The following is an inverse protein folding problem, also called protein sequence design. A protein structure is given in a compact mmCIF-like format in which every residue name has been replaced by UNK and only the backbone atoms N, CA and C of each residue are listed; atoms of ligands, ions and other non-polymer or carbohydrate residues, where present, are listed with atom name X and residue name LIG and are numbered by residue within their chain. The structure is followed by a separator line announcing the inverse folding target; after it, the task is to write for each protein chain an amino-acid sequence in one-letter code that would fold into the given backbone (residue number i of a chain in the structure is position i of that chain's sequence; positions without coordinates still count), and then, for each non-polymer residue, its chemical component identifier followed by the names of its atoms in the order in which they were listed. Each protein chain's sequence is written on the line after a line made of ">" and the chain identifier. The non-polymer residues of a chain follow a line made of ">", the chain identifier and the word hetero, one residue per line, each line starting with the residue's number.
data_IF_711111379500
#
_entry.id   IF_711111379500
#
_cell.length_a   1.000
_cell.length_b   1.000
_cell.length_c   1.000
_cell.angle_alpha   90.00
_cell.angle_beta   90.00
_cell.angle_gamma   90.00
#
_symmetry.space_group_name_H-M   'P 1'
#
loop_
_entity.id
_entity.type
_entity.pdbx_description
1 polymer ?
#
# COMPACT_ATOMS: atom_id res chain seq x y z
N UNK A 1 30.16 -5.10 -23.52
CA UNK A 1 28.61 -5.57 -23.06
C UNK A 1 27.96 -4.52 -22.52
N UNK A 2 26.78 -3.76 -23.08
CA UNK A 2 26.32 -2.52 -22.86
C UNK A 2 25.24 -2.93 -21.54
N UNK A 3 25.55 -2.43 -20.29
CA UNK A 3 24.37 -2.41 -19.43
C UNK A 3 23.17 -2.33 -19.24
N UNK A 4 21.90 -3.00 -19.37
CA UNK A 4 20.89 -3.02 -19.25
C UNK A 4 20.11 -1.53 -18.65
N UNK A 5 20.23 -0.71 -18.73
CA UNK A 5 19.62 0.44 -17.89
C UNK A 5 18.26 -0.61 -16.98
N UNK A 6 18.68 -0.63 -15.98
CA UNK A 6 17.83 -0.40 -14.55
C UNK A 6 16.84 0.07 -14.46
N UNK A 7 15.42 -0.49 -15.22
CA UNK A 7 14.25 0.73 -15.19
C UNK A 7 14.25 0.89 -13.60
N UNK A 8 14.88 2.20 -13.55
CA UNK A 8 14.36 2.72 -11.84
C UNK A 8 12.92 3.40 -12.15
N UNK A 9 12.43 3.02 -11.29
CA UNK A 9 11.19 4.09 -11.11
C UNK A 9 10.87 4.46 -10.01
N UNK A 10 11.65 5.58 -9.47
CA UNK A 10 11.77 6.46 -8.55
C UNK A 10 10.06 6.82 -7.96
N UNK A 11 9.83 6.58 -7.10
CA UNK A 11 8.47 7.13 -6.19
C UNK A 11 8.74 8.34 -5.36
N UNK A 12 8.07 8.92 -5.19
CA UNK A 12 8.02 9.97 -4.23
C UNK A 12 7.60 9.69 -3.10
N UNK A 13 7.60 10.04 -1.81
CA UNK A 13 7.03 9.57 -0.76
C UNK A 13 5.33 10.22 -0.85
N UNK A 14 5.11 11.59 -1.50
CA UNK A 14 3.79 11.94 -2.12
C UNK A 14 2.82 11.04 -2.72
N UNK A 15 3.68 10.73 -3.74
CA UNK A 15 3.00 9.43 -4.89
C UNK A 15 2.85 8.51 -4.18
N UNK A 16 3.45 8.11 -3.31
CA UNK A 16 2.97 6.89 -2.34
C UNK A 16 1.99 7.21 -1.45
N UNK A 17 1.57 8.01 -0.89
CA UNK A 17 0.26 8.27 -0.11
C UNK A 17 -0.54 8.97 -1.04
N UNK A 18 -0.99 9.62 -1.79
CA UNK A 18 -1.31 9.57 -2.73
C UNK A 18 -2.29 8.09 -3.26
N UNK A 19 -1.40 7.25 -4.14
CA UNK A 19 -2.02 6.00 -4.48
C UNK A 19 -2.36 5.41 -3.78
N UNK A 20 -2.06 5.22 -2.15
CA UNK A 20 -2.44 4.30 -0.73
C UNK A 20 -3.97 4.74 -0.33
N UNK A 21 -4.41 6.09 -0.73
CA UNK A 21 -5.67 6.69 -0.24
C UNK A 21 -6.77 6.77 -1.61
N UNK A 22 -5.90 6.77 -3.15
CA UNK A 22 -6.96 6.69 -3.81
C UNK A 22 -7.37 5.30 -3.91
N UNK A 23 -6.35 4.18 -3.73
CA UNK A 23 -7.06 2.56 -3.58
C UNK A 23 -7.85 2.64 -2.14
N UNK A 24 -7.50 3.30 -1.11
CA UNK A 24 -8.39 3.14 -0.05
C UNK A 24 -9.99 3.61 -0.70
N UNK A 25 -10.18 4.84 -0.94
CA UNK A 25 -11.40 4.99 -1.69
C UNK A 25 -12.17 4.06 -2.29
N UNK A 26 -11.16 3.35 -3.65
CA UNK A 26 -11.84 2.49 -4.18
C UNK A 26 -12.56 1.21 -3.51
N UNK A 27 -11.51 0.43 -2.38
CA UNK A 27 -11.72 0.00 -1.95
C UNK A 27 -13.13 -0.18 -0.63
N UNK A 28 -13.26 1.31 -0.50
CA UNK A 28 -14.33 1.57 0.46
C UNK A 28 -15.79 1.28 0.26
N UNK A 29 -15.66 1.00 -1.35
CA UNK A 29 -17.26 0.75 -1.80
C UNK A 29 -17.61 -0.56 -1.68
N UNK A 30 -16.34 -1.88 -1.83
CA UNK A 30 -16.36 -3.15 -1.57
C UNK A 30 -16.15 -4.00 -0.17
N UNK A 31 -16.11 -2.83 0.98
CA UNK A 31 -16.16 -3.57 2.26
C UNK A 31 -17.43 -4.60 2.37
N UNK A 32 -17.93 -4.89 3.81
CA UNK A 32 -16.84 -4.32 4.82
C UNK A 32 -15.55 -5.20 4.90
N UNK A 33 -14.38 -4.70 5.02
CA UNK A 33 -13.23 -5.92 5.15
C UNK A 33 -13.22 -6.19 6.69
N UNK A 34 -12.94 -7.32 7.55
CA UNK A 34 -12.12 -7.69 8.66
C UNK A 34 -10.97 -7.18 9.20
N UNK A 35 -9.83 -7.00 8.23
CA UNK A 35 -8.88 -6.64 8.48
C UNK A 35 -7.81 -6.42 7.29
N UNK A 36 -6.44 -6.45 7.18
CA UNK A 36 -4.98 -6.37 6.60
C UNK A 36 -4.44 -7.07 6.85
N UNK A 37 -3.90 -8.05 5.68
CA UNK A 37 -2.68 -8.65 5.68
C UNK A 37 -1.63 -8.05 4.97
N UNK A 38 -0.67 -7.45 5.50
CA UNK A 38 0.84 -6.24 4.89
C UNK A 38 1.82 -7.69 4.51
N UNK A 39 1.84 -7.46 3.54
CA UNK A 39 3.52 -8.62 3.05
C UNK A 39 4.36 -7.70 3.06
N UNK A 40 5.26 -8.29 4.05
CA UNK A 40 6.88 -7.19 4.59
C UNK A 40 8.01 -7.44 3.20
N UNK A 41 8.76 -6.34 3.70
CA UNK A 41 8.76 -4.66 4.36
C UNK A 41 8.25 -3.65 3.90
N UNK A 42 7.94 -4.07 2.12
CA UNK A 42 7.67 -2.81 1.79
C UNK A 42 6.03 -2.52 1.54
N UNK A 43 5.01 -3.47 1.65
CA UNK A 43 3.66 -3.66 1.99
C UNK A 43 3.48 -2.48 3.38
N UNK A 44 4.01 -2.41 4.32
CA UNK A 44 3.73 -1.81 6.28
C UNK A 44 3.08 -0.87 6.11
N UNK A 45 3.95 0.21 4.88
CA UNK A 45 3.29 1.86 4.67
C UNK A 45 2.08 1.67 3.80
N UNK A 46 2.07 1.33 2.82
CA UNK A 46 0.66 1.13 2.24
C UNK A 46 -0.43 0.86 2.57
N UNK A 47 -0.44 -0.26 3.48
CA UNK A 47 -1.18 -1.26 4.70
C UNK A 47 -1.69 -0.12 5.88
N UNK A 48 -1.05 0.55 6.07
CA UNK A 48 -1.19 1.85 7.23
C UNK A 48 -2.05 2.53 6.82
N UNK A 49 -1.80 3.08 5.60
CA UNK A 49 -2.46 4.14 4.97
C UNK A 49 -3.93 3.99 5.17
N UNK A 50 -4.07 2.77 4.47
CA UNK A 50 -5.33 1.75 3.56
C UNK A 50 -5.92 1.37 5.33
N UNK A 51 -5.37 1.15 6.06
CA UNK A 51 -6.05 0.50 7.54
C UNK A 51 -6.63 1.87 7.54
N UNK A 52 -5.83 3.12 7.93
CA UNK A 52 -6.41 4.50 8.75
C UNK A 52 -7.92 5.04 7.46
N UNK A 53 -7.39 5.29 6.21
CA UNK A 53 -8.67 5.58 5.95
C UNK A 53 -9.83 4.96 5.66
N UNK A 54 -10.20 3.62 5.80
CA UNK A 54 -10.90 2.66 5.79
C UNK A 54 -11.53 2.23 7.65
N UNK A 55 -10.84 2.80 8.25
CA UNK A 55 -11.30 2.68 9.74
C UNK A 55 -10.66 1.43 9.95
N UNK A 56 -9.69 0.47 9.77
CA UNK A 56 -9.80 -0.67 9.85
C UNK A 56 -8.33 -0.95 10.81
N UNK A 57 -8.46 -1.71 12.22
CA UNK A 57 -8.24 -1.56 12.86
C UNK A 57 -6.87 -2.94 13.44
N UNK A 58 -7.20 -4.23 12.83
CA UNK A 58 -6.76 -5.36 12.30
C UNK A 58 -5.96 -5.51 11.44
N UNK A 59 -4.60 -5.23 11.36
CA UNK A 59 -3.41 -5.38 10.64
C UNK A 59 -2.90 -6.29 11.29
N UNK A 60 -2.38 -7.38 10.21
CA UNK A 60 -1.69 -8.63 10.26
C UNK A 60 -0.37 -8.56 8.94
N UNK A 61 0.84 -9.29 9.43
CA UNK A 61 1.77 -8.83 8.93
C UNK A 61 2.55 -10.75 8.41
N UNK A 62 2.99 -10.90 6.95
CA UNK A 62 3.63 -11.90 6.20
C UNK A 62 4.79 -11.71 6.10
N UNK A 63 6.01 -12.42 6.04
CA UNK A 63 7.25 -12.36 5.66
C UNK A 63 7.10 -13.63 4.29
#
# INVERSE_FOLDING_TARGET
>A
MAAKPARYFPVSWDELHRDAKALAWRLAGLGPFRGIVAITRGGLVPAHIIARELDIRLIDTVC
#
